data_IF_526721772813
#
_entry.id   IF_526721772813
#
_cell.length_a   1.000
_cell.length_b   1.000
_cell.length_c   1.000
_cell.angle_alpha   90.00
_cell.angle_beta   90.00
_cell.angle_gamma   90.00
#
_symmetry.space_group_name_H-M   'P 1'
#
loop_
_entity.id
_entity.type
_entity.pdbx_description
1 polymer ?
#
# COMPACT_ATOMS: atom_id res chain seq x y z
N UNK A 1 -3.70 27.19 -7.40
CA UNK A 1 -3.34 25.99 -8.50
C UNK A 1 -4.16 25.15 -8.02
N UNK A 2 -5.37 24.42 -9.16
CA UNK A 2 -6.44 23.39 -8.84
C UNK A 2 -5.09 22.49 -7.84
N UNK A 3 -5.32 22.09 -6.81
CA UNK A 3 -4.93 20.69 -6.16
C UNK A 3 -5.66 19.74 -7.12
N UNK A 4 -4.62 18.71 -7.96
CA UNK A 4 -5.51 17.49 -8.73
C UNK A 4 -5.73 16.57 -7.92
N UNK A 5 -6.65 16.47 -7.24
CA UNK A 5 -6.83 15.06 -6.19
C UNK A 5 -7.33 13.87 -6.59
N UNK A 6 -6.80 12.67 -6.58
CA UNK A 6 -6.89 11.98 -7.07
C UNK A 6 -7.61 10.96 -6.38
N UNK A 7 -8.04 11.18 -4.87
CA UNK A 7 -8.94 10.63 -3.78
C UNK A 7 -9.77 12.00 -3.10
N UNK A 8 -11.06 11.52 -2.67
CA UNK A 8 -11.78 12.36 -1.85
C UNK A 8 -12.67 11.53 -1.34
N UNK A 9 -12.50 11.75 0.01
CA UNK A 9 -13.22 11.06 0.74
C UNK A 9 -14.19 11.67 2.09
N UNK A 10 -14.97 11.65 2.04
CA UNK A 10 -16.30 12.47 2.29
C UNK A 10 -17.10 12.32 3.38
N UNK A 11 -17.01 11.90 4.68
CA UNK A 11 -18.04 11.57 5.99
C UNK A 11 -18.58 9.95 5.91
N UNK A 12 -17.41 9.05 5.64
CA UNK A 12 -17.25 8.02 5.37
C UNK A 12 -17.63 7.51 6.42
N UNK A 13 -18.91 6.60 6.17
CA UNK A 13 -18.83 5.68 7.82
C UNK A 13 -19.49 4.36 7.07
N UNK A 14 -19.01 3.44 7.95
CA UNK A 14 -19.15 1.55 7.91
C UNK A 14 -19.37 1.25 9.21
N UNK A 15 -20.30 0.35 9.27
CA UNK A 15 -20.47 -1.03 10.21
C UNK A 15 -20.81 -1.94 10.01
N UNK A 16 -20.57 -3.19 10.84
CA UNK A 16 -20.90 -4.69 10.32
C UNK A 16 -21.90 -4.94 11.50
N UNK A 17 -23.24 -5.37 11.10
CA UNK A 17 -24.43 -5.81 11.34
C UNK A 17 -25.11 -4.78 12.47
N UNK A 18 -24.80 -3.53 12.40
CA UNK A 18 -25.30 -2.23 12.71
C UNK A 18 -24.84 -2.33 14.22
N UNK A 19 -23.86 -2.88 14.60
CA UNK A 19 -23.62 -2.75 15.67
C UNK A 19 -21.84 -2.69 16.08
N UNK A 20 -21.47 -2.40 15.10
CA UNK A 20 -19.57 -2.30 15.43
C UNK A 20 -19.19 -1.59 14.03
N UNK A 21 -19.01 0.02 14.84
CA UNK A 21 -18.95 1.02 13.72
C UNK A 21 -17.46 0.96 13.46
N UNK A 22 -17.01 0.16 12.34
CA UNK A 22 -15.51 0.25 11.81
C UNK A 22 -15.06 1.55 11.59
N UNK A 23 -15.37 2.44 10.81
CA UNK A 23 -15.27 3.88 9.99
C UNK A 23 -16.75 4.76 10.66
N UNK A 24 -16.07 5.88 11.35
CA UNK A 24 -16.87 6.93 10.78
C UNK A 24 -16.75 8.35 11.09
N UNK A 25 -18.05 9.32 10.06
CA UNK A 25 -17.14 10.45 9.87
C UNK A 25 -15.57 10.35 9.10
N UNK A 26 -14.94 9.86 8.48
CA UNK A 26 -13.98 9.20 7.97
C UNK A 26 -14.09 10.53 6.78
N UNK A 27 -12.95 11.73 7.09
CA UNK A 27 -12.32 12.16 5.54
C UNK A 27 -11.70 12.20 5.33
N UNK A 28 -10.90 12.43 4.15
CA UNK A 28 -9.76 12.23 3.82
C UNK A 28 -9.46 13.34 2.36
N UNK A 29 -8.62 13.43 1.87
CA UNK A 29 -8.00 14.15 0.64
C UNK A 29 -6.71 13.76 -0.06
N UNK A 30 -6.64 13.21 -0.98
CA UNK A 30 -4.95 12.90 -1.26
C UNK A 30 -4.89 13.16 -2.97
N UNK A 31 -3.73 13.88 -3.41
CA UNK A 31 -3.03 14.46 -4.40
C UNK A 31 -2.62 13.50 -5.10
N UNK A 32 -2.52 13.92 -6.60
CA UNK A 32 -2.35 12.81 -7.54
C UNK A 32 -0.66 12.91 -7.67
N UNK A 33 -0.02 11.15 -7.56
CA UNK A 33 1.09 11.03 -7.76
C UNK A 33 1.72 10.99 -6.71
N UNK A 34 0.74 11.07 -5.73
CA UNK A 34 1.22 10.79 -4.29
C UNK A 34 1.26 9.30 -3.13
N UNK A 35 2.16 9.01 -2.73
CA UNK A 35 1.94 7.33 -1.78
C UNK A 35 1.55 7.99 -0.26
N UNK A 36 0.62 7.59 0.08
CA UNK A 36 0.22 7.55 0.92
C UNK A 36 0.39 6.10 2.05
N UNK A 37 0.64 6.23 3.15
CA UNK A 37 0.92 5.11 4.45
C UNK A 37 -0.33 4.87 5.24
N UNK A 38 -1.45 4.29 5.28
CA UNK A 38 -2.09 4.20 6.49
C UNK A 38 -1.86 2.93 7.20
N UNK A 39 -1.32 3.58 8.43
CA UNK A 39 -0.87 2.79 9.38
C UNK A 39 -1.69 2.97 10.89
N UNK A 40 -1.69 1.76 11.87
CA UNK A 40 -2.67 1.43 12.89
C UNK A 40 -2.87 -0.20 12.70
N UNK A 41 -3.66 0.06 14.57
CA UNK A 41 -3.29 -1.83 14.62
C UNK A 41 -4.53 -2.75 14.04
N UNK A 42 -4.34 -3.58 14.57
CA UNK A 42 -5.42 -5.01 13.79
C UNK A 42 -6.98 -4.57 14.52
N UNK A 43 -7.33 -4.39 13.33
CA UNK A 43 -9.20 -3.87 13.73
C UNK A 43 -9.51 -2.30 13.81
N UNK A 44 -8.34 -1.63 13.39
CA UNK A 44 -8.33 -0.12 13.34
C UNK A 44 -9.18 -0.01 11.92
N UNK A 45 -9.38 -1.01 11.09
CA UNK A 45 -10.52 -0.12 9.71
C UNK A 45 -9.80 -0.43 8.58
N UNK A 46 -8.57 -0.50 8.53
CA UNK A 46 -7.57 -0.34 7.49
C UNK A 46 -8.10 -1.52 6.13
N UNK A 47 -8.29 -2.06 5.96
CA UNK A 47 -8.63 -3.30 5.30
C UNK A 47 -9.98 -2.83 5.16
N UNK A 48 -10.87 -2.92 5.83
CA UNK A 48 -12.51 -1.76 5.04
C UNK A 48 -12.23 -0.58 4.62
N UNK A 49 -11.18 0.33 4.86
CA UNK A 49 -11.09 1.35 4.31
C UNK A 49 -11.01 0.95 2.69
N UNK A 50 -9.35 0.67 2.33
CA UNK A 50 -9.50 0.35 1.25
C UNK A 50 -10.72 -0.76 0.41
N UNK A 51 -11.17 -1.71 0.71
CA UNK A 51 -12.31 -2.31 -0.08
C UNK A 51 -13.51 -1.28 0.09
N UNK A 52 -13.31 -0.52 0.65
CA UNK A 52 -14.87 0.43 0.35
C UNK A 52 -14.59 1.33 -0.57
N UNK A 53 -13.27 1.95 -1.19
CA UNK A 53 -12.42 2.39 -2.13
C UNK A 53 -12.46 1.56 -3.22
N UNK A 54 -11.99 0.57 -2.94
CA UNK A 54 -12.65 0.02 -3.73
C UNK A 54 -13.91 -0.67 -4.72
N UNK A 55 -14.57 -0.47 -4.27
CA UNK A 55 -16.17 -0.73 -3.91
C UNK A 55 -15.94 -2.07 -4.14
N UNK A 56 -15.75 -3.10 -3.21
CA UNK A 56 -15.25 -4.42 -2.67
C UNK A 56 -16.58 -4.77 -1.78
N UNK A 57 -16.85 -3.87 -0.97
CA UNK A 57 -17.82 -3.50 0.07
C UNK A 57 -18.28 -2.00 -0.10
N UNK A 58 -19.99 -2.01 0.38
CA UNK A 58 -20.64 -0.90 0.73
C UNK A 58 -20.53 0.22 1.81
N UNK A 59 -20.57 1.66 1.61
CA UNK A 59 -20.94 2.05 2.73
C UNK A 59 -21.86 2.35 3.08
N UNK A 60 -22.37 2.89 4.65
CA UNK A 60 -23.40 3.36 5.38
C UNK A 60 -23.54 4.71 5.10
N UNK A 61 -22.79 5.14 4.19
CA UNK A 61 -22.70 7.13 4.58
C UNK A 61 -21.64 7.44 4.18
N UNK A 62 -21.85 8.68 3.57
CA UNK A 62 -20.69 9.41 2.68
C UNK A 62 -20.71 9.39 1.16
N UNK A 63 -19.56 10.27 0.83
CA UNK A 63 -19.19 10.19 -0.47
C UNK A 63 -17.33 9.93 -0.50
N UNK A 64 -17.71 8.78 -2.19
CA UNK A 64 -15.81 8.56 -2.27
C UNK A 64 -16.20 9.16 -3.62
N UNK A 65 -14.86 9.94 -4.31
CA UNK A 65 -14.56 9.96 -5.43
C UNK A 65 -13.14 9.63 -5.82
N UNK A 66 -12.94 9.29 -6.80
CA UNK A 66 -11.73 9.10 -7.60
C UNK A 66 -11.43 9.65 -9.06
N UNK A 67 -10.37 10.42 -9.13
CA UNK A 67 -10.01 11.53 -10.28
C UNK A 67 -11.40 12.18 -10.51
N UNK A 68 -11.53 12.88 -9.71
CA UNK A 68 -13.07 13.77 -9.32
C UNK A 68 -14.64 13.37 -9.65
N UNK A 69 -14.52 11.92 -10.07
CA UNK A 69 -15.72 11.18 -10.11
C UNK A 69 -16.15 10.16 -8.96
N UNK A 70 -17.48 10.83 -8.73
CA UNK A 70 -17.91 10.07 -7.10
C UNK A 70 -18.36 8.52 -7.89
N UNK A 71 -17.50 7.31 -7.52
CA UNK A 71 -17.55 6.05 -7.19
C UNK A 71 -18.62 5.69 -6.10
N UNK A 72 -18.82 6.47 -5.30
CA UNK A 72 -20.02 5.81 -4.34
C UNK A 72 -20.56 7.06 -3.38
N UNK A 73 -21.76 7.03 -3.51
CA UNK A 73 -22.31 7.95 -2.63
C UNK A 73 -24.00 7.13 -2.43
N UNK A 74 -24.42 7.89 -1.45
CA UNK A 74 -26.21 7.02 -0.49
C UNK A 74 -26.57 6.51 -1.93
N UNK A 75 -26.74 7.14 -3.00
CA UNK A 75 -27.56 6.91 -4.70
C UNK A 75 -26.89 5.83 -5.06
N UNK A 76 -25.38 5.88 -5.34
CA UNK A 76 -24.63 5.25 -6.62
C UNK A 76 -23.49 4.62 -6.05
N UNK A 77 -23.10 3.58 -6.47
CA UNK A 77 -22.38 2.44 -6.20
C UNK A 77 -21.74 1.97 -7.77
N UNK A 78 -20.17 2.11 -8.07
CA UNK A 78 -19.79 2.31 -8.85
C UNK A 78 -19.27 0.75 -8.96
N UNK A 79 -19.13 -0.16 -9.83
CA UNK A 79 -18.90 -1.52 -9.61
C UNK A 79 -16.95 -1.35 -9.71
N UNK A 80 -16.45 -2.20 -8.92
CA UNK A 80 -15.19 -2.16 -8.63
C UNK A 80 -14.31 -2.15 -10.14
N UNK A 81 -14.10 -2.65 -10.87
CA UNK A 81 -14.14 -2.94 -12.48
C UNK A 81 -14.08 -1.87 -13.48
N UNK A 82 -14.82 -0.89 -12.73
CA UNK A 82 -15.02 0.52 -13.50
C UNK A 82 -14.16 2.11 -12.47
N UNK A 83 -14.02 1.51 -11.11
CA UNK A 83 -12.99 2.89 -10.83
C UNK A 83 -11.92 3.24 -11.08
N UNK A 84 -11.33 2.35 -12.08
CA UNK A 84 -10.09 2.51 -12.80
C UNK A 84 -9.19 2.53 -11.76
N UNK A 85 -9.04 1.85 -10.49
CA UNK A 85 -7.94 1.47 -9.39
C UNK A 85 -7.29 0.13 -9.58
N UNK A 86 -6.12 -0.01 -9.21
CA UNK A 86 -5.83 -1.30 -8.79
C UNK A 86 -5.85 -1.86 -7.52
N UNK A 87 -5.67 -3.14 -7.33
CA UNK A 87 -5.70 -3.73 -5.87
C UNK A 87 -5.19 -4.66 -5.71
N UNK A 88 -4.37 -4.90 -4.76
CA UNK A 88 -3.48 -6.32 -4.30
C UNK A 88 -3.63 -6.29 -3.09
N UNK A 89 -4.44 -8.06 -2.48
CA UNK A 89 -4.85 -8.58 -1.49
C UNK A 89 -3.61 -8.72 -0.77
N UNK A 90 -3.88 -9.28 0.21
CA UNK A 90 -2.39 -9.67 1.37
C UNK A 90 -2.18 -10.95 0.93
N UNK A 91 -3.14 -11.82 0.33
CA UNK A 91 -2.50 -12.90 0.12
C UNK A 91 -2.10 -13.46 -1.74
N UNK A 92 -1.56 -11.68 -2.35
CA UNK A 92 -1.53 -11.54 -3.59
C UNK A 92 -2.33 -11.89 -4.84
N UNK A 93 -3.51 -12.64 -4.28
CA UNK A 93 -5.18 -13.40 -5.01
C UNK A 93 -4.32 -14.00 -6.46
N UNK A 94 -3.29 -14.32 -6.68
CA UNK A 94 -2.88 -14.64 -8.22
C UNK A 94 -4.04 -16.28 -8.50
N UNK A 95 -4.28 -16.01 -9.85
CA UNK A 95 -4.98 -17.35 -10.38
C UNK A 95 -4.02 -18.74 -10.40
N UNK A 96 -4.18 -19.46 -9.52
CA UNK A 96 -3.53 -20.51 -9.09
C UNK A 96 -2.94 -21.61 -10.62
N UNK A 97 -4.15 -21.53 -11.48
CA UNK A 97 -4.33 -22.30 -12.64
C UNK A 97 -3.56 -21.87 -13.51
N UNK A 98 -3.53 -20.25 -13.81
CA UNK A 98 -2.78 -19.90 -14.53
C UNK A 98 -1.61 -19.26 -14.67
N UNK A 99 -0.63 -19.38 -15.70
CA UNK A 99 0.72 -18.84 -15.78
C UNK A 99 1.30 -17.50 -14.92
N UNK A 100 2.31 -17.13 -14.91
CA UNK A 100 2.74 -15.29 -14.85
C UNK A 100 2.41 -14.51 -16.05
N UNK A 101 2.54 -15.38 -17.45
CA UNK A 101 2.03 -14.42 -17.82
C UNK A 101 0.47 -14.34 -18.57
N UNK A 102 -0.51 -15.78 -18.15
CA UNK A 102 -1.86 -15.33 -18.17
C UNK A 102 -2.21 -14.68 -17.13
N UNK A 103 -1.60 -14.54 -15.95
CA UNK A 103 -2.19 -13.93 -14.89
C UNK A 103 -2.19 -12.46 -15.17
N UNK A 104 -0.75 -11.86 -15.51
CA UNK A 104 -0.81 -10.45 -16.30
C UNK A 104 -1.34 -10.29 -17.33
N UNK A 105 -2.14 -11.16 -18.15
CA UNK A 105 -2.85 -11.10 -18.97
C UNK A 105 -4.18 -10.28 -19.04
N UNK A 106 -4.58 -11.35 -18.02
CA UNK A 106 -5.98 -11.10 -17.49
C UNK A 106 -6.83 -10.05 -17.63
N UNK A 107 -6.14 -8.67 -17.40
CA UNK A 107 -7.13 -7.73 -17.59
C UNK A 107 -7.15 -6.74 -18.63
N UNK A 108 -5.94 -7.08 -19.47
CA UNK A 108 -5.46 -6.76 -20.78
C UNK A 108 -6.03 -6.79 -21.86
N UNK A 109 -7.35 -6.04 -22.74
CA UNK A 109 -7.67 -6.53 -23.53
C UNK A 109 -7.15 -6.34 -25.31
N UNK A 110 -6.26 -5.73 -25.41
CA UNK A 110 -5.40 -5.48 -26.30
C UNK A 110 -3.93 -5.77 -26.59
N UNK A 111 -3.00 -5.70 -27.74
CA UNK A 111 -1.54 -6.05 -27.21
C UNK A 111 -1.10 -6.30 -26.37
N UNK A 112 -1.52 -7.68 -25.91
CA UNK A 112 -0.56 -8.44 -24.58
C UNK A 112 0.51 -8.60 -24.66
N UNK A 113 0.99 -9.06 -25.47
CA UNK A 113 2.72 -9.62 -25.57
C UNK A 113 3.16 -8.21 -25.33
N UNK A 114 3.76 -7.42 -25.62
CA UNK A 114 4.14 -5.95 -25.66
C UNK A 114 4.00 -5.61 -24.41
N UNK A 115 3.07 -5.37 -24.19
CA UNK A 115 2.20 -5.18 -22.54
C UNK A 115 2.87 -6.15 -21.43
N UNK A 116 3.27 -7.81 -21.92
CA UNK A 116 3.36 -8.10 -20.77
C UNK A 116 4.81 -7.91 -20.51
N UNK A 117 5.93 -8.13 -21.55
CA UNK A 117 6.97 -7.96 -21.45
C UNK A 117 7.62 -6.94 -21.37
N UNK A 118 6.81 -5.59 -21.16
CA UNK A 118 7.37 -4.50 -20.69
C UNK A 118 7.01 -4.35 -19.24
N UNK A 119 6.15 -5.29 -18.50
CA UNK A 119 5.64 -4.98 -17.63
C UNK A 119 6.25 -6.32 -16.39
N UNK A 120 6.77 -7.40 -17.23
CA UNK A 120 7.62 -8.83 -16.78
C UNK A 120 8.96 -7.91 -16.60
N UNK A 121 9.68 -7.17 -17.57
CA UNK A 121 11.09 -6.75 -17.15
C UNK A 121 11.06 -5.09 -16.38
N UNK A 122 9.49 -4.51 -16.07
CA UNK A 122 9.10 -3.66 -14.95
C UNK A 122 9.43 -4.39 -13.43
N UNK A 123 8.86 -5.49 -13.12
CA UNK A 123 8.61 -6.50 -11.93
C UNK A 123 10.47 -6.95 -12.08
N UNK A 124 10.97 -7.05 -13.17
CA UNK A 124 11.95 -7.77 -12.90
C UNK A 124 11.64 -9.36 -12.48
N UNK A 125 10.59 -10.18 -13.00
CA UNK A 125 10.33 -11.54 -13.72
C UNK A 125 10.56 -11.74 -15.11
N UNK A 126 10.95 -11.56 -15.74
CA UNK A 126 11.71 -12.15 -16.93
C UNK A 126 12.34 -13.52 -17.16
N UNK A 127 12.32 -14.29 -17.74
CA UNK A 127 11.95 -15.90 -17.79
C UNK A 127 11.18 -16.52 -17.41
N UNK A 128 10.54 -15.66 -16.13
CA UNK A 128 9.23 -16.54 -15.32
C UNK A 128 7.76 -16.54 -15.96
N UNK A 129 7.38 -16.18 -17.39
CA UNK A 129 6.27 -16.50 -18.11
C UNK A 129 5.48 -17.45 -18.22
N UNK A 130 6.29 -19.03 -18.35
CA UNK A 130 5.51 -19.96 -18.08
C UNK A 130 5.03 -20.28 -16.81
N UNK A 131 5.85 -20.13 -15.60
CA UNK A 131 5.73 -20.41 -14.32
C UNK A 131 4.67 -19.98 -13.58
N UNK A 132 3.94 -21.22 -13.19
CA UNK A 132 2.43 -21.30 -12.48
C UNK A 132 2.90 -20.57 -10.98
N UNK A 133 2.38 -19.93 -9.91
CA UNK A 133 2.04 -19.22 -9.03
C UNK A 133 2.74 -20.35 -7.54
N UNK A 134 2.57 -21.39 -7.98
CA UNK A 134 3.25 -22.33 -7.07
C UNK A 134 4.43 -22.87 -7.11
N UNK A 135 5.26 -21.98 -8.15
CA UNK A 135 6.19 -22.63 -8.39
C UNK A 135 7.43 -21.00 -8.02
N UNK A 136 6.62 -20.14 -7.89
CA UNK A 136 6.96 -18.92 -7.31
C UNK A 136 7.60 -18.82 -5.67
N UNK A 137 8.62 -17.84 -5.48
CA UNK A 137 8.63 -17.31 -4.02
C UNK A 137 7.87 -16.12 -3.82
N UNK A 138 7.45 -15.92 -2.45
CA UNK A 138 5.88 -14.83 -2.04
C UNK A 138 6.49 -13.50 -2.42
N UNK A 139 7.56 -13.16 -2.56
CA UNK A 139 8.22 -11.72 -3.29
C UNK A 139 8.32 -12.12 -4.80
N UNK A 140 8.25 -12.89 -5.13
CA UNK A 140 7.91 -13.29 -6.68
C UNK A 140 6.25 -13.16 -7.23
N UNK A 141 5.38 -13.48 -6.22
CA UNK A 141 4.21 -13.66 -6.31
C UNK A 141 3.35 -12.34 -6.36
N UNK A 142 4.45 -11.59 -5.40
CA UNK A 142 4.18 -9.77 -4.85
C UNK A 142 4.23 -9.30 -6.36
N UNK A 143 5.10 -9.62 -7.25
CA UNK A 143 5.64 -8.71 -7.61
C UNK A 143 5.12 -9.21 -9.36
N UNK A 144 4.33 -10.62 -9.25
CA UNK A 144 3.26 -10.90 -10.26
C UNK A 144 1.91 -10.29 -10.45
N UNK A 145 1.65 -9.89 -9.05
CA UNK A 145 0.07 -9.34 -8.28
C UNK A 145 0.61 -7.88 -8.83
N UNK A 146 1.64 -7.35 -8.70
CA UNK A 146 1.50 -6.04 -9.06
C UNK A 146 1.65 -5.95 -10.48
N UNK A 147 2.12 -6.48 -10.95
CA UNK A 147 2.29 -6.30 -12.78
C UNK A 147 1.03 -6.82 -13.10
N UNK A 148 0.23 -7.62 -12.81
CA UNK A 148 -1.27 -7.87 -12.97
C UNK A 148 -1.92 -6.48 -12.90
N UNK A 149 -1.73 -6.39 -12.06
CA UNK A 149 -2.33 -4.81 -11.24
C UNK A 149 -2.08 -3.36 -12.15
N UNK A 150 -0.95 -3.46 -12.64
CA UNK A 150 -0.46 -2.43 -13.60
C UNK A 150 -0.96 -2.48 -14.72
N UNK A 151 -1.30 -3.94 -15.14
CA UNK A 151 -1.87 -4.11 -16.38
C UNK A 151 -2.69 -3.70 -16.99
N UNK A 152 -3.73 -2.78 -16.34
CA UNK A 152 -4.86 -2.11 -16.47
C UNK A 152 -4.52 -0.45 -16.86
N UNK A 153 -2.76 -0.13 -16.20
CA UNK A 153 -3.27 1.05 -16.03
C UNK A 153 -4.13 2.04 -15.24
N UNK A 154 -3.99 1.50 -14.07
CA UNK A 154 -4.86 2.39 -13.05
C UNK A 154 -4.13 3.94 -12.37
N UNK A 155 -5.45 4.81 -11.92
CA UNK A 155 -5.04 5.26 -11.73
C UNK A 155 -4.51 6.00 -10.28
N UNK A 156 -4.82 4.86 -9.37
CA UNK A 156 -4.68 4.51 -7.68
C UNK A 156 -4.41 3.35 -7.75
N UNK A 157 -3.41 2.94 -6.97
CA UNK A 157 -3.18 1.84 -6.48
C UNK A 157 -3.31 1.22 -4.72
N UNK A 158 -3.90 0.41 -4.53
CA UNK A 158 -4.33 0.24 -3.27
C UNK A 158 -3.55 -0.95 -3.18
N UNK A 159 -2.73 -1.33 -2.01
CA UNK A 159 -2.19 -2.56 -1.11
C UNK A 159 -2.35 -3.06 -0.37
N UNK A 160 -2.84 -3.56 0.29
CA UNK A 160 -3.89 -4.40 1.34
C UNK A 160 -2.22 -5.16 2.14
N UNK A 161 -1.31 -4.51 3.12
CA UNK A 161 -0.37 -5.46 3.93
C UNK A 161 0.49 -5.92 2.78
N UNK A 162 0.87 -4.85 1.81
CA UNK A 162 2.26 -5.74 0.65
C UNK A 162 3.38 -6.11 1.15
N UNK A 163 3.89 -6.11 2.42
CA UNK A 163 5.16 -6.69 2.67
C UNK A 163 5.04 -7.22 3.94
N UNK A 164 3.97 -7.56 4.74
CA UNK A 164 3.34 -8.70 5.83
C UNK A 164 3.89 -10.03 6.00
N UNK A 165 4.16 -10.39 4.83
CA UNK A 165 4.88 -11.97 4.75
C UNK A 165 6.02 -12.00 4.15
N UNK A 166 6.72 -11.28 4.20
CA UNK A 166 8.38 -10.94 3.79
C UNK A 166 9.41 -11.18 4.64
N UNK A 167 10.87 -12.07 4.42
CA UNK A 167 11.34 -11.90 5.16
C UNK A 167 12.35 -9.78 4.77
N UNK A 168 13.07 -9.97 6.22
CA UNK A 168 13.41 -8.01 6.48
C UNK A 168 14.36 -8.12 5.25
N UNK A 169 15.29 -9.04 4.73
CA UNK A 169 15.73 -8.16 3.41
C UNK A 169 14.94 -7.84 2.33
N UNK A 170 14.51 -9.16 1.87
CA UNK A 170 13.52 -8.87 0.55
C UNK A 170 12.50 -7.78 0.89
N UNK A 171 11.96 -7.47 2.11
CA UNK A 171 11.02 -6.52 2.45
C UNK A 171 11.73 -4.82 1.88
N UNK A 172 12.49 -4.51 2.53
CA UNK A 172 13.97 -3.57 1.67
C UNK A 172 13.87 -3.50 0.43
N UNK A 173 14.38 -4.54 -0.59
CA UNK A 173 14.44 -4.65 -1.72
C UNK A 173 13.08 -3.94 -2.33
N UNK A 174 11.73 -5.01 -1.76
CA UNK A 174 10.46 -4.72 -2.74
C UNK A 174 9.88 -3.30 -2.39
N UNK A 175 10.18 -2.48 -0.90
CA UNK A 175 9.76 -1.32 -1.04
C UNK A 175 10.51 -0.12 -1.83
N UNK A 176 11.80 -0.39 -2.05
CA UNK A 176 12.46 0.79 -3.08
C UNK A 176 11.79 0.37 -4.60
N UNK A 177 11.57 -0.89 -5.22
CA UNK A 177 11.70 -1.38 -6.40
C UNK A 177 9.62 -0.88 -6.89
N UNK A 178 8.73 -0.90 -5.52
CA UNK A 178 7.12 -0.40 -5.90
C UNK A 178 7.55 1.00 -5.73
N UNK A 179 8.17 1.73 -4.98
CA UNK A 179 8.14 3.10 -4.39
C UNK A 179 9.00 3.58 -6.33
N UNK A 180 9.54 3.01 -6.75
CA UNK A 180 10.80 2.97 -8.01
C UNK A 180 8.98 3.40 -9.27
N UNK A 181 8.47 2.35 -9.06
CA UNK A 181 7.60 1.89 -9.99
C UNK A 181 6.56 2.81 -10.15
N UNK A 182 6.06 3.07 -8.81
CA UNK A 182 4.62 4.28 -8.26
C UNK A 182 5.48 5.40 -9.38
N UNK A 183 6.36 5.83 -9.02
CA UNK A 183 6.79 7.34 -9.37
C UNK A 183 7.35 7.51 -10.88
N UNK A 184 7.79 6.14 -11.32
CA UNK A 184 7.89 6.34 -13.12
C UNK A 184 6.77 6.17 -13.46
N UNK A 185 6.02 5.43 -13.12
CA UNK A 185 4.38 5.69 -13.89
C UNK A 185 3.54 6.70 -13.43
N UNK A 186 4.12 7.77 -12.78
CA UNK A 186 3.19 8.75 -11.91
C UNK A 186 1.85 8.65 -11.62
N UNK A 187 1.90 6.97 -10.57
CA UNK A 187 0.54 6.62 -10.14
C UNK A 187 0.65 6.72 -8.69
N UNK A 188 -0.67 7.07 -8.14
CA UNK A 188 -0.92 7.60 -6.77
C UNK A 188 -1.57 5.92 -6.20
N UNK A 189 -0.62 5.98 -4.75
CA UNK A 189 -0.85 4.72 -4.40
C UNK A 189 -0.87 4.85 -2.71
N UNK A 190 -1.79 4.17 -2.40
CA UNK A 190 -2.37 3.52 -0.96
C UNK A 190 -2.23 2.53 -0.21
N UNK A 191 -0.88 2.41 0.57
CA UNK A 191 -0.90 0.79 1.26
C UNK A 191 -1.17 0.86 2.77
N UNK A 192 -2.12 0.28 3.67
CA UNK A 192 -1.85 0.01 4.44
C UNK A 192 -1.06 -1.51 5.31
N UNK A 193 -0.60 -1.16 6.02
CA UNK A 193 0.60 -2.04 7.13
C UNK A 193 0.57 -1.43 8.53
N UNK A 194 0.99 -2.31 9.27
CA UNK A 194 1.19 -2.42 11.08
C UNK A 194 2.36 -2.25 11.12
N UNK A 195 3.60 -2.02 10.04
CA UNK A 195 5.03 -1.72 10.17
C UNK A 195 5.44 0.00 10.02
N UNK A 196 5.52 0.92 10.77
CA UNK A 196 6.04 1.92 10.43
C UNK A 196 6.91 2.94 9.96
N UNK A 197 7.91 1.50 9.83
CA UNK A 197 9.32 1.18 9.25
C UNK A 197 8.98 1.36 7.22
N UNK A 198 7.48 0.38 7.20
CA UNK A 198 7.40 0.63 5.66
C UNK A 198 7.09 1.80 5.29
N UNK A 199 6.17 2.75 6.09
CA UNK A 199 5.87 4.17 5.50
C UNK A 199 6.90 5.09 5.60
N UNK A 200 7.84 4.83 6.57
CA UNK A 200 9.18 6.20 6.43
C UNK A 200 9.50 5.49 5.10
N UNK A 201 10.11 4.51 5.10
CA UNK A 201 11.19 4.57 3.56
C UNK A 201 10.09 4.92 2.34
N UNK A 202 9.06 4.62 1.60
CA UNK A 202 8.60 5.18 0.93
C UNK A 202 7.33 5.92 0.37
N UNK A 203 6.33 5.96 1.82
CA UNK A 203 5.30 7.20 1.95
C UNK A 203 6.17 8.27 1.08
N UNK A 204 5.03 9.64 1.00
CA UNK A 204 5.35 10.81 1.05
C UNK A 204 4.65 11.59 2.08
N UNK A 205 3.03 10.60 2.44
CA UNK A 205 2.31 11.28 3.66
C UNK A 205 2.07 9.82 4.41
N UNK A 206 1.54 10.18 5.62
CA UNK A 206 1.22 8.91 6.42
C UNK A 206 -0.27 9.47 7.62
N UNK A 207 -1.37 8.38 7.51
CA UNK A 207 -2.20 8.82 8.35
C UNK A 207 -1.99 7.38 9.20
N UNK A 208 -2.79 8.30 10.60
CA UNK A 208 -2.49 6.67 11.77
C UNK A 208 -4.00 6.58 11.92
N UNK A 209 -4.48 5.52 11.82
CA UNK A 209 -5.87 5.14 12.15
C UNK A 209 -5.89 4.11 13.04
N UNK A 210 -7.17 4.85 14.18
CA UNK A 210 -7.45 4.39 15.38
C UNK A 210 -8.92 4.27 15.55
N UNK A 211 -9.68 3.08 15.54
CA UNK A 211 -10.80 3.02 15.86
C UNK A 211 -11.26 3.95 14.71
N UNK A 212 -11.10 3.72 13.53
CA UNK A 212 -12.30 4.03 12.11
C UNK A 212 -11.93 5.85 12.41
N UNK A 213 -10.53 6.45 12.87
CA UNK A 213 -10.91 7.43 12.92
C UNK A 213 -9.60 8.22 12.75
N UNK A 214 -8.94 9.30 11.47
CA UNK A 214 -7.67 9.65 11.62
C UNK A 214 -7.45 10.26 12.94
N UNK A 215 -6.02 9.66 13.40
CA UNK A 215 -5.63 10.42 15.16
C UNK A 215 -4.67 11.45 14.27
N UNK A 216 -3.99 11.27 13.26
CA UNK A 216 -3.02 12.24 12.84
C UNK A 216 -2.81 11.76 11.01
N UNK A 217 -2.64 13.44 10.40
CA UNK A 217 -2.69 12.78 8.79
C UNK A 217 -1.33 13.86 9.10
N UNK A 218 -0.47 14.05 8.25
CA UNK A 218 0.87 14.38 7.80
C UNK A 218 2.03 13.56 7.02
N UNK A 219 2.67 14.81 6.39
CA UNK A 219 3.64 14.54 5.42
C UNK A 219 4.81 13.86 6.05
N UNK A 220 5.66 12.67 5.55
CA UNK A 220 6.27 11.75 6.32
C UNK A 220 7.78 13.03 7.00
N UNK A 221 8.38 14.03 6.33
CA UNK A 221 8.97 14.91 6.85
C UNK A 221 8.93 15.50 8.09
N UNK A 222 7.39 15.96 8.07
CA UNK A 222 7.02 16.39 9.47
C UNK A 222 6.86 14.89 10.65
N UNK A 223 6.57 14.28 10.34
CA UNK A 223 6.09 13.19 10.81
C UNK A 223 7.32 13.13 13.11
N UNK A 224 8.30 13.87 12.69
CA UNK A 224 9.23 14.05 14.56
C UNK A 224 9.13 15.34 14.52
N UNK A 225 8.33 15.78 13.89
CA UNK A 225 8.15 17.66 14.87
C UNK A 225 6.91 17.58 15.23
N UNK A 226 5.46 16.62 14.48
CA UNK A 226 4.18 16.91 14.86
C UNK A 226 3.50 15.86 15.88
N UNK A 227 3.96 15.22 16.44
CA UNK A 227 3.10 14.16 17.45
C UNK A 227 2.72 14.77 18.55
N UNK A 228 1.46 15.49 18.22
CA UNK A 228 0.58 15.87 19.10
C UNK A 228 0.22 14.32 20.18
N UNK A 229 -0.09 13.50 19.53
CA UNK A 229 -0.60 12.13 20.56
C UNK A 229 0.25 11.05 20.88
N UNK A 230 0.15 10.90 22.21
CA UNK A 230 0.83 10.30 22.91
C UNK A 230 1.50 8.77 22.38
N UNK A 231 0.59 8.03 21.60
CA UNK A 231 0.43 6.79 20.92
C UNK A 231 1.58 6.83 20.56
N UNK A 232 1.40 7.50 19.08
CA UNK A 232 2.48 8.17 17.78
C UNK A 232 4.07 8.69 18.52
N UNK A 233 4.08 9.68 19.39
CA UNK A 233 5.54 10.34 19.95
C UNK A 233 5.80 8.67 20.88
N UNK A 234 5.36 7.97 21.53
CA UNK A 234 5.90 6.62 21.88
C UNK A 234 6.40 5.94 20.69
N UNK A 235 5.57 5.33 19.62
CA UNK A 235 5.82 4.75 18.53
C UNK A 235 7.30 5.63 18.19
N UNK A 236 7.38 6.51 17.96
CA UNK A 236 8.35 7.62 17.10
C UNK A 236 9.50 7.04 18.05
N UNK A 237 9.39 7.48 19.50
CA UNK A 237 10.52 7.19 20.18
C UNK A 237 10.97 5.65 20.80
N UNK A 238 10.37 4.52 19.99
CA UNK A 238 10.64 3.24 20.37
C UNK A 238 11.31 2.92 18.80
N UNK A 239 11.23 3.46 17.63
CA UNK A 239 11.90 3.34 16.62
C UNK A 239 13.29 4.36 16.29
N UNK A 240 13.61 5.20 17.26
CA UNK A 240 14.82 6.24 17.29
C UNK A 240 15.46 5.27 18.41
N UNK A 241 14.92 4.82 19.45
CA UNK A 241 15.96 4.20 20.22
C UNK A 241 16.43 2.80 19.56
N UNK A 242 15.74 2.19 18.71
CA UNK A 242 16.18 0.95 18.56
C UNK A 242 17.46 1.40 17.19
N UNK A 243 17.09 2.57 16.35
CA UNK A 243 17.82 2.88 15.12
C UNK A 243 19.33 3.28 16.07
N UNK A 244 19.13 4.03 16.88
CA UNK A 244 20.31 4.91 17.83
C UNK A 244 21.24 3.28 18.42
N UNK A 245 20.10 2.14 18.79
CA UNK A 245 20.88 0.95 19.47
C UNK A 245 21.51 0.17 17.94
N UNK A 246 20.85 0.15 17.14
CA UNK A 246 21.50 -0.43 16.19
C UNK A 246 23.05 0.30 15.43
N UNK A 247 23.20 1.50 15.30
CA UNK A 247 23.96 2.69 14.69
C UNK A 247 25.02 1.98 15.97
N UNK A 248 24.95 2.53 17.13
CA UNK A 248 25.75 2.26 18.58
C UNK A 248 26.46 0.49 18.00
N UNK A 249 25.72 -0.79 17.58
CA UNK A 249 26.19 -1.64 17.34
C UNK A 249 27.67 -1.47 16.69
N UNK A 250 27.13 -0.57 15.33
CA UNK A 250 28.31 -0.39 14.20
C UNK A 250 29.21 0.62 14.87
N UNK A 251 29.19 1.44 15.77
CA UNK A 251 30.13 2.56 15.92
C UNK A 251 31.38 1.63 17.27
N UNK A 252 31.37 0.67 17.98
CA UNK A 252 31.67 -0.25 18.94
C UNK A 252 33.18 -0.25 18.08
N UNK A 253 34.39 0.24 18.39
CA UNK A 253 35.84 -0.09 18.24
C UNK A 253 35.45 -2.07 18.35
N UNK A 254 35.95 -2.41 17.10
CA UNK A 254 36.66 -4.16 17.69
C UNK A 254 38.09 -3.94 18.48
N UNK A 255 37.64 -4.12 19.52
CA UNK A 255 38.68 -4.15 20.81
C UNK A 255 39.12 -5.72 20.51
N UNK A 256 40.30 -5.26 20.05
CA UNK A 256 42.06 -6.25 20.16
C UNK A 256 41.21 -7.86 19.98
N UNK A 257 41.67 -8.28 18.80
CA UNK A 257 42.78 -9.54 19.12
C UNK A 257 44.01 -9.62 19.28
N UNK A 258 44.02 -9.67 20.96
CA UNK A 258 45.87 -9.81 21.15
C UNK A 258 45.98 -11.67 21.37
N UNK A 259 45.96 -12.17 20.02
CA UNK A 259 47.09 -12.88 20.43
C UNK A 259 48.28 -12.86 20.64
N UNK A 260 48.90 -12.69 21.98
CA UNK A 260 50.10 -13.22 22.24
C UNK A 260 50.55 -14.42 22.39
N UNK A 261 51.45 -15.16 21.78
CA UNK A 261 52.71 -16.25 22.08
C UNK A 261 51.95 -17.50 22.65
#
# INVERSE_FOLDING_TARGET
MVVNSILEISKLSKSYDGKIKVLSDFNFNMESGKICAIVGESGSGKSTLLRLIAGLERPEGGEIKIAQSIVSDNTKIVKPQLRNIGFVFQDFALFPHLTVEQNIAYGIKNNKSKIIDKLLKLVKMEGYNKSYPSQLSGGQEQRVALARTLAIEPKLLLLDEPFSSLDVGLRSILRKEIKGIVKKLNTSLIFITHDISDAIDIADEIIFLKNGKIVQHSPISELSKSSKNEDISNIMSELKANMEGVLNLFQKPSENNVFKE
#
